data_IF_003120434891
#
_entry.id   IF_003120434891
#
_cell.length_a   1.000
_cell.length_b   1.000
_cell.length_c   1.000
_cell.angle_alpha   90.00
_cell.angle_beta   90.00
_cell.angle_gamma   90.00
#
_symmetry.space_group_name_H-M   'P 1'
#
loop_
_entity.id
_entity.type
_entity.pdbx_description
1 polymer ?
#
# COMPACT_ATOMS: atom_id res chain seq x y z
N UNK A 1 -14.53 9.41 1.23
CA UNK A 1 -13.35 8.75 1.70
C UNK A 1 -12.65 9.30 3.17
N UNK A 2 -12.23 8.58 4.19
CA UNK A 2 -12.07 9.38 5.37
C UNK A 2 -10.36 9.78 4.80
N UNK A 3 -9.97 10.87 5.27
CA UNK A 3 -8.21 11.49 5.34
C UNK A 3 -7.64 10.82 5.95
N UNK A 4 -6.44 10.54 5.16
CA UNK A 4 -5.06 9.87 6.01
C UNK A 4 -4.94 10.07 7.24
N UNK A 5 -5.02 9.19 8.21
CA UNK A 5 -4.50 9.80 9.94
C UNK A 5 -3.29 9.63 9.88
N UNK A 6 -2.19 10.67 9.80
CA UNK A 6 -0.62 10.39 10.06
C UNK A 6 -0.52 11.35 11.01
N UNK A 7 0.44 10.58 12.24
CA UNK A 7 1.09 10.87 13.36
C UNK A 7 2.78 10.59 12.91
N UNK A 8 3.18 11.54 13.86
CA UNK A 8 4.64 11.13 14.19
C UNK A 8 5.09 10.66 15.21
N UNK A 9 6.20 9.59 14.90
CA UNK A 9 6.61 8.73 15.93
C UNK A 9 8.31 8.95 16.36
N UNK A 10 8.47 9.66 16.62
CA UNK A 10 9.95 10.34 16.95
C UNK A 10 10.17 11.16 15.66
N UNK A 11 11.67 11.59 15.05
CA UNK A 11 11.98 12.06 14.26
C UNK A 11 12.07 11.35 12.67
N UNK A 12 11.83 10.01 13.18
CA UNK A 12 12.39 9.28 11.58
C UNK A 12 11.44 8.19 11.49
N UNK A 13 10.18 8.37 11.96
CA UNK A 13 9.02 7.20 11.58
C UNK A 13 7.70 7.97 11.86
N UNK A 14 6.79 7.78 11.11
CA UNK A 14 5.77 7.86 10.68
C UNK A 14 4.53 7.05 10.75
N UNK A 15 3.59 7.17 11.51
CA UNK A 15 2.86 5.89 11.60
C UNK A 15 1.04 6.61 11.36
N UNK A 16 0.80 5.82 10.15
CA UNK A 16 -0.63 6.05 10.28
C UNK A 16 -1.77 5.20 10.37
N UNK A 17 -2.51 6.09 10.98
CA UNK A 17 -3.48 5.21 12.49
C UNK A 17 -4.64 4.45 11.88
N UNK A 18 -5.27 4.98 11.01
CA UNK A 18 -6.91 4.38 9.80
C UNK A 18 -6.35 3.43 9.03
N UNK A 19 -5.34 3.01 9.05
CA UNK A 19 -4.56 2.46 7.67
C UNK A 19 -5.73 1.09 7.65
N UNK A 20 -5.85 0.67 8.78
CA UNK A 20 -6.79 -0.35 8.44
C UNK A 20 -8.42 0.10 8.12
N UNK A 21 -8.57 0.72 8.31
CA UNK A 21 -10.08 1.20 8.26
C UNK A 21 -10.55 1.79 6.83
N UNK A 22 -9.33 2.06 6.27
CA UNK A 22 -8.82 2.95 5.25
C UNK A 22 -8.93 1.63 3.72
N UNK A 23 -8.29 0.51 4.52
CA UNK A 23 -8.12 -0.96 3.56
C UNK A 23 -9.61 -1.45 3.34
N UNK A 24 -10.43 -1.58 4.60
CA UNK A 24 -11.93 -1.97 4.70
C UNK A 24 -12.58 -1.19 4.01
N UNK A 25 -12.45 0.40 4.30
CA UNK A 25 -13.25 1.26 2.96
C UNK A 25 -13.42 0.99 1.44
N UNK A 26 -12.03 0.19 1.16
CA UNK A 26 -11.80 -0.20 0.15
C UNK A 26 -12.30 -1.24 -0.60
N UNK A 27 -12.60 -2.54 0.42
CA UNK A 27 -12.62 -3.76 0.27
C UNK A 27 -11.10 -4.05 0.28
N UNK A 28 -10.04 -3.92 0.51
CA UNK A 28 -8.76 -4.64 -0.47
C UNK A 28 -7.96 -5.18 1.07
N UNK A 29 -7.20 -6.09 0.72
CA UNK A 29 -6.26 -6.66 1.71
C UNK A 29 -5.19 -5.92 1.93
N UNK A 30 -4.78 -5.64 3.29
CA UNK A 30 -4.06 -4.89 3.92
C UNK A 30 -2.70 -4.78 3.53
N UNK A 31 -2.28 -6.15 3.12
CA UNK A 31 -1.14 -6.55 2.67
C UNK A 31 -0.80 -5.96 1.15
N UNK A 32 -1.42 -5.81 0.55
CA UNK A 32 -1.11 -5.48 -0.88
C UNK A 32 -1.64 -4.02 -0.92
N UNK A 33 -2.00 -3.40 -0.03
CA UNK A 33 -1.62 -1.86 -0.35
C UNK A 33 -0.67 -1.66 0.73
N UNK A 34 0.06 -2.38 1.70
CA UNK A 34 1.35 -2.28 2.44
C UNK A 34 2.21 -2.10 1.18
N UNK A 35 2.28 -3.65 0.08
CA UNK A 35 3.01 -3.53 -0.54
C UNK A 35 2.97 -2.50 -1.89
N UNK A 36 2.31 -1.87 -1.95
CA UNK A 36 2.72 -0.88 -3.23
C UNK A 36 2.45 0.39 -2.54
N UNK A 37 2.47 0.63 -1.11
CA UNK A 37 3.18 2.16 -0.41
C UNK A 37 4.58 1.79 -0.58
N UNK A 38 5.08 0.63 0.35
CA UNK A 38 6.43 0.19 -0.07
C UNK A 38 7.54 0.31 -1.16
N UNK A 39 6.84 0.01 -2.11
CA UNK A 39 7.20 0.18 -3.39
C UNK A 39 7.17 1.75 -4.13
N UNK A 40 6.05 2.32 -3.96
CA UNK A 40 5.89 3.92 -4.12
C UNK A 40 6.96 5.14 -3.56
N UNK A 41 7.03 4.51 -1.90
CA UNK A 41 7.35 5.00 -1.27
C UNK A 41 9.17 4.78 -1.41
N UNK A 42 9.52 3.82 -1.45
CA UNK A 42 10.65 3.31 -1.80
C UNK A 42 11.27 2.99 -0.34
N UNK A 43 10.77 2.62 0.72
CA UNK A 43 10.67 2.59 2.21
C UNK A 43 10.38 1.27 3.18
N UNK A 44 11.18 0.17 3.79
CA UNK A 44 10.67 -0.16 4.62
C UNK A 44 9.79 0.03 5.78
N UNK A 45 8.93 -0.98 6.05
CA UNK A 45 7.79 -0.52 7.14
C UNK A 45 7.44 -1.60 7.72
N UNK A 46 6.19 -1.24 8.69
CA UNK A 46 5.46 -2.68 9.52
C UNK A 46 3.98 -2.28 9.61
N UNK A 47 3.21 -3.18 9.78
CA UNK A 47 1.73 -3.51 10.20
C UNK A 47 2.15 -3.81 11.95
N UNK A 48 1.68 -2.51 12.66
CA UNK A 48 1.85 -3.33 13.87
C UNK A 48 0.20 -3.99 14.45
N UNK A 49 0.45 -4.55 15.58
CA UNK A 49 -0.44 -5.63 16.53
C UNK A 49 -1.96 -4.45 16.21
N UNK A 50 -2.12 -3.44 16.49
CA UNK A 50 -3.26 -2.30 16.30
C UNK A 50 -3.46 -2.07 14.84
N UNK A 51 -3.00 -2.94 13.98
CA UNK A 51 -3.90 -2.99 12.56
C UNK A 51 -3.03 -1.26 11.92
N UNK A 52 -2.14 -0.86 12.39
CA UNK A 52 -1.66 0.63 12.17
C UNK A 52 -0.51 0.44 10.98
N UNK A 53 -0.32 1.89 10.24
CA UNK A 53 1.08 1.06 9.17
C UNK A 53 2.19 2.25 10.03
N UNK A 54 2.95 1.38 10.29
CA UNK A 54 4.75 2.54 10.53
C UNK A 54 5.25 2.00 9.46
N UNK A 55 5.82 3.29 8.90
CA UNK A 55 7.11 3.92 7.98
C UNK A 55 7.93 4.04 8.28
N UNK A 56 9.12 3.88 7.61
CA UNK A 56 10.17 4.71 7.92
C UNK A 56 10.31 5.83 7.43
N UNK A 57 11.00 7.09 7.70
CA UNK A 57 10.39 8.34 7.28
C UNK A 57 9.51 9.55 7.86
N UNK A 58 9.98 10.31 7.35
CA UNK A 58 9.37 11.83 7.63
C UNK A 58 8.34 12.22 6.68
N UNK A 59 6.91 11.68 6.17
CA UNK A 59 5.81 11.85 5.28
C UNK A 59 4.60 13.32 5.65
N UNK A 60 4.32 14.08 4.75
CA UNK A 60 3.41 14.67 4.77
C UNK A 60 2.16 14.42 4.25
N UNK A 61 0.94 14.50 5.09
CA UNK A 61 -0.31 14.08 4.62
C UNK A 61 -0.82 14.20 3.13
N UNK A 62 -0.91 15.05 2.45
CA UNK A 62 -1.03 15.05 1.61
C UNK A 62 -0.05 14.59 0.69
N UNK A 63 1.01 14.08 0.23
CA UNK A 63 1.80 13.29 -0.49
C UNK A 63 1.19 11.60 -0.67
N UNK A 64 1.01 11.01 0.69
CA UNK A 64 -0.21 9.66 1.22
C UNK A 64 -0.98 9.41 0.62
N UNK A 65 -2.01 10.85 0.86
CA UNK A 65 -3.45 11.45 -0.04
C UNK A 65 -2.70 11.18 -2.01
N UNK A 66 -2.21 11.46 -2.31
CA UNK A 66 -1.62 11.55 -3.55
C UNK A 66 -1.94 10.26 -4.10
N UNK A 67 -0.72 9.41 -3.48
CA UNK A 67 -0.51 8.03 -3.60
C UNK A 67 -1.74 6.93 -3.21
N UNK A 68 -2.81 7.36 -2.18
CA UNK A 68 -3.75 6.81 -1.88
C UNK A 68 -4.60 6.84 -3.58
N UNK A 69 -4.79 8.30 -4.23
CA UNK A 69 -5.83 8.21 -5.10
C UNK A 69 -4.75 7.32 -6.43
N UNK A 70 -3.79 7.39 -6.89
CA UNK A 70 -3.01 6.55 -7.29
C UNK A 70 -3.39 4.93 -7.00
N UNK A 71 -3.65 4.72 -6.38
CA UNK A 71 -4.04 3.31 -5.80
C UNK A 71 -5.38 3.11 -6.07
N UNK A 72 -5.69 3.75 -5.37
CA UNK A 72 -7.26 3.82 -5.78
C UNK A 72 -7.98 3.46 -7.55
N UNK A 73 -7.42 4.73 -8.21
CA UNK A 73 -7.32 4.48 -9.65
C UNK A 73 -7.14 3.28 -10.70
N UNK A 74 -6.10 2.58 -9.85
CA UNK A 74 -5.12 1.59 -10.57
C UNK A 74 -6.33 0.28 -10.04
N UNK A 75 -6.14 0.13 -8.70
CA UNK A 75 -6.49 -1.57 -7.96
C UNK A 75 -7.84 -1.00 -7.47
N UNK A 76 -8.59 -0.10 -7.45
CA UNK A 76 -10.02 0.24 -6.99
C UNK A 76 -10.98 0.20 -7.86
N UNK A 77 -10.97 1.64 -8.69
CA UNK A 77 -11.48 2.18 -9.85
C UNK A 77 -12.07 0.90 -10.59
N UNK A 78 -13.35 0.46 -11.01
CA UNK A 78 -13.27 0.30 -12.13
C UNK A 78 -13.37 0.98 -13.99
N UNK A 79 -12.25 0.28 -14.85
CA UNK A 79 -11.96 1.55 -16.04
C UNK A 79 -13.27 1.54 -16.99
N UNK A 80 -14.14 0.36 -16.62
CA UNK A 80 -15.50 0.30 -17.34
C UNK A 80 -16.15 1.24 -16.63
N UNK A 81 -17.18 1.13 -15.94
CA UNK A 81 -18.06 1.36 -15.24
C UNK A 81 -17.59 3.15 -14.16
N UNK A 82 -16.36 3.32 -13.67
CA UNK A 82 -16.59 3.98 -12.49
C UNK A 82 -16.42 3.39 -11.55
N UNK A 83 -17.55 2.52 -11.03
CA UNK A 83 -17.63 1.81 -9.59
C UNK A 83 -16.12 1.62 -8.82
N UNK A 84 -16.26 2.01 -7.77
CA UNK A 84 -15.82 1.25 -6.68
C UNK A 84 -15.56 0.22 -6.03
N UNK A 85 -16.76 -0.36 -6.17
CA UNK A 85 -17.12 -2.00 -5.98
C UNK A 85 -16.41 -3.23 -6.83
N UNK A 86 -15.53 -3.48 -6.32
CA UNK A 86 -14.78 -4.41 -6.98
C UNK A 86 -13.79 -4.89 -5.84
N UNK A 87 -13.42 -6.19 -6.41
CA UNK A 87 -13.03 -7.66 -5.86
C UNK A 87 -11.24 -7.70 -6.60
N UNK A 88 -10.48 -7.53 -5.41
CA UNK A 88 -8.87 -7.89 -5.93
C UNK A 88 -8.51 -9.36 -5.77
N UNK A 89 -8.45 -10.15 -6.45
CA UNK A 89 -8.03 -11.73 -6.34
C UNK A 89 -6.40 -12.13 -6.65
N UNK A 90 -6.30 -12.68 -5.98
CA UNK A 90 -4.65 -13.23 -6.64
C UNK A 90 -4.95 -14.38 -7.00
N UNK A 91 -4.79 -14.71 -8.87
CA UNK A 91 -4.23 -15.68 -9.50
C UNK A 91 -3.07 -16.62 -8.71
N UNK A 92 -3.22 -17.90 -8.60
CA UNK A 92 -2.14 -18.88 -7.89
C UNK A 92 -1.55 -18.93 -9.28
N UNK A 93 -2.33 -19.56 -10.03
CA UNK A 93 -1.15 -20.33 -11.40
C UNK A 93 -0.47 -19.01 -12.04
N UNK A 94 -0.88 -18.23 -11.94
CA UNK A 94 -0.60 -17.16 -13.12
C UNK A 94 0.04 -15.79 -12.36
N UNK A 95 0.23 -16.05 -10.95
CA UNK A 95 0.84 -14.86 -10.32
C UNK A 95 0.45 -13.68 -10.03
N UNK A 96 -0.42 -13.73 -11.18
CA UNK A 96 -0.86 -12.08 -11.01
C UNK A 96 -2.65 -11.94 -10.43
N UNK A 97 -2.48 -10.59 -9.86
CA UNK A 97 -3.59 -10.04 -9.48
C UNK A 97 -4.77 -9.57 -10.61
N UNK A 98 -5.97 -9.94 -10.12
CA UNK A 98 -7.58 -9.69 -11.01
C UNK A 98 -8.16 -8.93 -10.16
N UNK A 99 -8.55 -7.82 -10.87
CA UNK A 99 -9.65 -6.97 -10.60
C UNK A 99 -11.13 -7.40 -10.99
N UNK A 100 -11.98 -7.96 -10.12
CA UNK A 100 -13.50 -8.37 -10.64
C UNK A 100 -14.44 -7.02 -10.32
N UNK A 101 -15.12 -6.09 -10.91
CA UNK A 101 -16.23 -5.82 -10.84
C UNK A 101 -17.70 -6.00 -10.59
N UNK A 102 -18.06 -6.15 -9.02
CA UNK A 102 -19.17 -6.42 -8.61
C UNK A 102 -20.51 -5.54 -9.48
N UNK A 103 -20.07 -4.36 -9.75
CA UNK A 103 -21.42 -4.07 -10.42
C UNK A 103 -21.65 -4.35 -11.59
N UNK A 104 -20.20 -4.72 -13.20
CA UNK A 104 -20.83 -4.54 -14.33
C UNK A 104 -19.84 -5.84 -14.46
N UNK A 105 -19.78 -6.41 -13.51
CA UNK A 105 -19.07 -7.92 -14.00
C UNK A 105 -18.07 -8.14 -14.57
N UNK A 106 -17.33 -7.34 -15.07
CA UNK A 106 -15.86 -7.10 -15.97
C UNK A 106 -14.85 -7.31 -15.10
N UNK A 107 -14.17 -8.16 -15.75
CA UNK A 107 -12.50 -8.84 -15.00
C UNK A 107 -11.60 -8.13 -15.76
N UNK A 108 -10.49 -7.57 -14.79
CA UNK A 108 -9.23 -7.41 -15.78
C UNK A 108 -8.03 -8.11 -15.00
N UNK A 109 -6.54 -8.32 -15.31
CA UNK A 109 -5.48 -8.34 -14.89
C UNK A 109 -5.04 -6.98 -14.22
N UNK A 110 -4.95 -6.74 -12.99
CA UNK A 110 -3.96 -5.34 -12.52
C UNK A 110 -2.39 -5.60 -12.91
N UNK A 111 -1.43 -4.50 -13.03
CA UNK A 111 -0.72 -4.13 -13.06
C UNK A 111 0.60 -5.13 -11.53
N UNK A 112 1.36 -5.71 -11.45
CA UNK A 112 1.63 -6.20 -10.55
C UNK A 112 2.64 -5.16 -9.88
N UNK A 113 2.54 -4.85 -8.53
CA UNK A 113 3.55 -3.86 -7.48
C UNK A 113 5.04 -4.67 -8.02
N UNK A 114 5.58 -3.57 -9.01
CA UNK A 114 7.15 -3.36 -9.60
C UNK A 114 7.65 -2.93 -8.11
N UNK A 115 8.62 -3.49 -7.36
CA UNK A 115 9.26 -2.42 -6.22
C UNK A 115 10.74 -2.01 -7.37
N UNK A 116 11.11 -0.49 -7.28
CA UNK A 116 12.16 -0.49 -8.10
C UNK A 116 13.57 -0.64 -7.71
N UNK A 117 14.35 -0.41 -8.35
CA UNK A 117 15.81 -0.33 -7.82
C UNK A 117 15.88 -0.09 -6.48
N UNK A 118 16.16 -0.44 -5.36
CA UNK A 118 16.45 -0.08 -4.31
C UNK A 118 17.95 0.35 -3.65
N UNK A 119 18.86 1.48 -3.72
CA UNK A 119 20.08 1.61 -4.05
C UNK A 119 20.68 1.45 -2.27
N UNK A 120 21.22 0.63 -1.55
CA UNK A 120 21.53 -0.33 -0.39
C UNK A 120 21.86 1.40 0.05
N UNK A 121 20.87 1.74 1.27
CA UNK A 121 21.74 3.00 1.87
C UNK A 121 22.57 2.52 3.09
N UNK A 122 23.06 3.49 3.40
CA UNK A 122 24.30 3.42 4.74
C UNK A 122 23.45 2.82 6.21
N UNK A 123 22.06 2.95 6.23
CA UNK A 123 20.76 2.82 7.24
C UNK A 123 20.97 0.91 6.67
N UNK A 124 20.53 0.71 5.31
CA UNK A 124 20.37 -0.93 5.51
C UNK A 124 21.90 -1.83 5.80
N UNK A 125 22.75 -1.14 5.54
CA UNK A 125 24.06 -1.89 5.73
C UNK A 125 24.45 -1.93 7.15
N UNK A 126 24.03 -0.75 7.86
CA UNK A 126 24.44 -0.55 9.64
C UNK A 126 23.16 -1.94 10.22
N UNK A 127 22.30 -1.95 9.29
CA UNK A 127 20.79 -2.92 10.05
C UNK A 127 20.99 -4.17 9.39
N UNK A 128 21.76 -4.71 8.36
CA UNK A 128 22.60 -5.65 7.91
C UNK A 128 23.36 -6.61 8.85
N UNK A 129 24.10 -5.32 8.93
CA UNK A 129 25.10 -5.67 9.78
C UNK A 129 25.06 -5.78 12.08
N UNK A 130 23.93 -5.14 11.86
CA UNK A 130 23.50 -5.74 13.70
C UNK A 130 22.61 -7.31 13.54
N UNK A 131 22.35 -7.22 12.48
CA UNK A 131 21.44 -8.80 12.16
C UNK A 131 22.28 -10.01 12.38
N UNK A 132 23.64 -9.80 12.13
CA UNK A 132 24.38 -10.98 11.96
C UNK A 132 25.61 -11.13 13.26
N UNK A 133 25.20 -10.46 14.09
CA UNK A 133 25.47 -10.45 15.75
C UNK A 133 24.52 -10.72 16.36
#
# INVERSE_FOLDING_TARGET
MKPPQLMRVGTKKTLWVNFQEICAMMDRPPEHVFQFFMAELGTEGSIDGNQRLVIRGKYVPKYIESLLRKYITEYVTCKMCRSASTQLTKDTVSRLFFCHCKGCGSSRSVAPIRSGYHAATRADRRAAKKAQV
#
